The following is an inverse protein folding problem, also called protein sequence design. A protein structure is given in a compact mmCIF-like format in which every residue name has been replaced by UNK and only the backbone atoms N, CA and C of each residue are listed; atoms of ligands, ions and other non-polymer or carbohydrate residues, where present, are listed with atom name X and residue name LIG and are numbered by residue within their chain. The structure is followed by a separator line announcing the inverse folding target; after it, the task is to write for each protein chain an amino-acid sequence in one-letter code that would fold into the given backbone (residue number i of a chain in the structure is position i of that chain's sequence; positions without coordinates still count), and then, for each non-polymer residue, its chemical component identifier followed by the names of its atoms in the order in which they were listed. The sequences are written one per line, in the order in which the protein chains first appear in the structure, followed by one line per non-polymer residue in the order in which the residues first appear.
data_IF_979403270279
#
_entry.id   IF_979403270279
#
_cell.length_a   1.000
_cell.length_b   1.000
_cell.length_c   1.000
_cell.angle_alpha   90.00
_cell.angle_beta   90.00
_cell.angle_gamma   90.00
#
_symmetry.space_group_name_H-M   'P 1'
#
loop_
_entity.id
_entity.type
_entity.pdbx_description
1 polymer ?
#
# COMPACT_ATOMS: atom_id res chain seq x y z
N UNK A 1 -15.44 27.32 31.50
CA UNK A 1 -14.07 26.88 31.45
C UNK A 1 -13.19 26.57 31.89
N UNK A 2 -13.41 25.39 31.06
CA UNK A 2 -12.23 24.28 31.26
C UNK A 2 -11.13 24.31 31.09
N UNK A 3 -10.39 24.07 32.13
CA UNK A 3 -8.53 24.62 32.03
C UNK A 3 -7.85 22.69 32.32
N UNK A 4 -7.91 22.84 30.77
CA UNK A 4 -6.69 21.50 30.39
C UNK A 4 -5.37 22.05 30.49
N UNK A 5 -5.07 21.17 32.19
CA UNK A 5 -3.91 21.28 32.66
C UNK A 5 -2.96 20.38 31.89
N UNK A 6 -2.16 21.14 30.36
CA UNK A 6 -1.01 20.07 30.04
C UNK A 6 0.44 19.59 31.15
N UNK A 7 0.18 18.79 31.23
CA UNK A 7 1.51 17.61 32.05
C UNK A 7 2.76 17.97 30.80
N UNK A 8 3.65 19.18 31.20
CA UNK A 8 5.06 18.64 30.71
C UNK A 8 5.84 17.37 31.66
N UNK A 9 6.53 16.50 31.20
CA UNK A 9 7.66 15.55 32.14
C UNK A 9 8.88 16.28 31.53
N UNK A 10 9.80 16.77 32.84
CA UNK A 10 10.66 17.60 32.21
C UNK A 10 11.76 16.11 32.28
N UNK A 11 12.55 15.76 31.22
CA UNK A 11 13.49 15.04 31.05
C UNK A 11 13.49 13.88 29.69
N UNK A 12 12.28 13.78 29.12
CA UNK A 12 12.40 12.39 28.07
C UNK A 12 13.02 13.58 26.20
N UNK A 13 14.40 12.94 26.30
CA UNK A 13 15.57 13.52 25.01
C UNK A 13 14.74 11.88 24.04
N UNK A 14 13.48 12.58 23.66
CA UNK A 14 12.75 11.49 22.73
C UNK A 14 12.75 12.31 21.33
N UNK A 15 12.27 11.97 20.00
CA UNK A 15 12.47 12.60 18.88
C UNK A 15 11.45 13.21 18.91
N UNK A 16 10.46 13.33 20.01
CA UNK A 16 8.75 13.90 19.69
C UNK A 16 8.65 14.19 20.97
N UNK A 17 7.69 15.19 21.48
CA UNK A 17 7.26 15.60 22.34
C UNK A 17 6.29 14.51 23.05
N UNK A 18 6.60 14.00 24.54
CA UNK A 18 4.98 12.80 24.54
C UNK A 18 4.27 13.91 25.69
N UNK A 19 3.01 13.48 25.15
CA UNK A 19 2.00 13.70 26.44
C UNK A 19 1.20 13.00 26.97
N UNK A 20 0.86 13.17 27.74
CA UNK A 20 -0.38 12.06 28.47
C UNK A 20 -2.01 12.54 28.36
N UNK A 21 -2.82 11.86 27.63
CA UNK A 21 -3.87 12.88 27.14
C UNK A 21 -4.82 11.35 28.21
N UNK A 22 -5.93 12.36 28.48
CA UNK A 22 -7.13 11.57 28.87
C UNK A 22 -7.94 10.71 27.41
N UNK A 23 -8.47 9.10 27.85
CA UNK A 23 -8.82 8.52 26.92
C UNK A 23 -10.03 9.62 26.03
N UNK A 24 -11.11 9.93 26.68
CA UNK A 24 -12.11 11.25 26.47
C UNK A 24 -11.88 12.21 26.01
N UNK A 25 -10.23 12.90 25.77
CA UNK A 25 -9.59 13.68 25.54
C UNK A 25 -8.76 13.47 23.76
N UNK A 26 -8.37 12.07 24.10
CA UNK A 26 -8.37 11.57 22.73
C UNK A 26 -9.30 11.30 21.47
N UNK A 27 -10.64 10.94 22.15
CA UNK A 27 -11.83 10.80 21.60
C UNK A 27 -12.32 12.44 20.95
N UNK A 28 -11.99 13.55 21.77
CA UNK A 28 -12.41 14.78 21.33
C UNK A 28 -11.58 15.46 20.38
N UNK A 29 -10.24 15.20 19.87
CA UNK A 29 -9.18 14.97 19.34
C UNK A 29 -9.45 13.69 18.45
N UNK A 30 -10.89 13.93 17.62
CA UNK A 30 -10.67 13.35 16.49
C UNK A 30 -9.75 13.94 15.24
N UNK A 31 -8.66 13.90 14.97
CA UNK A 31 -8.00 14.52 13.88
C UNK A 31 -9.00 14.01 12.89
N UNK A 32 -9.88 15.01 12.12
CA UNK A 32 -10.29 15.01 10.75
C UNK A 32 -9.56 13.85 9.86
N UNK A 33 -10.09 11.95 10.05
CA UNK A 33 -8.90 11.28 9.84
C UNK A 33 -9.07 11.51 8.25
N UNK A 34 -7.87 11.62 7.99
CA UNK A 34 -6.90 11.58 6.45
C UNK A 34 -6.25 10.25 7.18
N UNK A 35 -6.97 8.96 7.78
CA UNK A 35 -6.71 7.95 8.32
C UNK A 35 -6.60 7.18 7.02
N UNK A 36 -5.65 6.61 6.96
CA UNK A 36 -4.04 6.64 7.11
C UNK A 36 -2.87 6.47 5.46
N UNK A 37 -2.16 7.14 5.66
CA UNK A 37 -0.70 7.13 4.95
C UNK A 37 -0.20 5.53 5.42
N UNK A 38 -0.53 4.78 4.32
CA UNK A 38 0.19 3.57 4.78
C UNK A 38 1.75 3.72 4.19
N UNK A 39 2.37 3.88 5.19
CA UNK A 39 3.87 3.50 5.18
C UNK A 39 4.58 2.63 4.00
N UNK A 40 5.13 3.18 3.63
CA UNK A 40 5.56 2.41 1.77
C UNK A 40 7.37 1.83 2.14
N UNK A 41 7.88 2.86 2.59
CA UNK A 41 9.04 2.91 3.35
C UNK A 41 9.98 4.08 3.98
N UNK A 42 10.98 3.92 3.67
CA UNK A 42 12.31 5.35 3.66
C UNK A 42 12.42 6.04 2.69
N UNK A 43 12.72 7.56 2.97
CA UNK A 43 13.62 8.10 2.15
C UNK A 43 15.20 7.61 1.94
N UNK A 44 16.33 7.82 1.24
CA UNK A 44 17.79 7.78 1.15
C UNK A 44 17.78 8.55 2.71
N UNK A 45 17.47 9.20 3.60
CA UNK A 45 18.02 10.20 5.42
C UNK A 45 17.50 9.18 6.34
N UNK A 46 16.38 8.29 5.45
CA UNK A 46 15.78 7.46 6.81
C UNK A 46 14.20 8.03 7.33
N UNK A 47 13.87 8.89 6.64
CA UNK A 47 12.71 9.36 7.20
C UNK A 47 11.88 8.72 6.35
N UNK A 48 10.74 8.59 7.16
CA UNK A 48 9.09 7.61 6.73
C UNK A 48 8.40 8.26 5.91
N UNK A 49 8.13 7.21 4.64
CA UNK A 49 7.67 7.85 3.59
C UNK A 49 6.01 6.94 3.48
N UNK A 50 5.25 7.75 3.48
CA UNK A 50 3.40 7.43 3.47
C UNK A 50 2.87 7.65 2.42
N UNK A 51 2.04 7.02 1.77
CA UNK A 51 1.19 7.49 0.70
C UNK A 51 -0.43 7.25 1.42
N UNK A 52 -1.42 8.25 0.94
CA UNK A 52 -2.90 8.32 1.83
C UNK A 52 -3.72 7.62 0.63
N UNK A 53 -3.40 5.77 0.56
CA UNK A 53 -4.16 4.89 -0.28
C UNK A 53 -5.53 4.21 0.27
N UNK A 54 -5.21 5.24 1.94
CA UNK A 54 -6.41 4.68 1.94
C UNK A 54 -7.64 6.13 2.63
N UNK A 55 -8.02 6.54 1.91
CA UNK A 55 -8.48 8.21 1.73
C UNK A 55 -10.22 8.51 1.74
N UNK A 56 -10.76 9.60 1.20
CA UNK A 56 -11.90 10.02 0.93
C UNK A 56 -12.27 10.08 0.26
N UNK A 57 -11.18 9.58 -0.70
CA UNK A 57 -11.56 9.51 -2.52
C UNK A 57 -11.21 7.79 -3.42
N UNK A 58 -12.00 7.06 -4.30
CA UNK A 58 -11.75 5.80 -4.61
C UNK A 58 -10.38 6.60 -5.27
N UNK A 59 -9.15 5.48 -4.87
CA UNK A 59 -8.11 5.15 -5.26
C UNK A 59 -7.47 4.37 -6.60
N UNK A 60 -7.09 4.52 -7.04
CA UNK A 60 -6.55 3.01 -8.41
C UNK A 60 -4.94 3.49 -7.58
N UNK A 61 -4.11 2.50 -7.54
CA UNK A 61 -2.96 2.13 -7.40
C UNK A 61 -2.51 1.00 -8.65
N UNK A 62 -0.71 1.18 -8.83
CA UNK A 62 -0.32 0.21 -9.48
C UNK A 62 0.64 -0.59 -8.66
N UNK A 63 1.27 -1.31 -8.52
CA UNK A 63 2.65 -2.06 -8.31
C UNK A 63 3.03 -3.01 -9.27
N UNK A 64 4.36 -2.65 -9.69
CA UNK A 64 5.58 -3.49 -10.46
C UNK A 64 6.56 -3.63 -10.08
N UNK A 65 6.70 -5.15 -10.48
CA UNK A 65 7.56 -5.75 -9.91
C UNK A 65 7.32 -7.37 -9.09
N UNK A 66 8.02 -7.40 -8.47
CA UNK A 66 7.76 -8.74 -7.06
C UNK A 66 6.31 -8.63 -6.14
N UNK A 67 5.52 -9.64 -6.07
CA UNK A 67 4.78 -10.07 -5.05
C UNK A 67 4.97 -9.41 -3.62
N UNK A 68 5.93 -9.41 -3.34
CA UNK A 68 6.43 -8.96 -1.97
C UNK A 68 6.03 -7.65 -1.66
N UNK A 69 6.31 -6.60 -2.32
CA UNK A 69 5.90 -5.42 -2.03
C UNK A 69 4.59 -5.34 -1.71
N UNK A 70 3.47 -5.47 -2.58
CA UNK A 70 1.87 -5.79 -2.66
C UNK A 70 1.76 -6.78 -1.68
N UNK A 71 2.22 -7.54 -1.14
CA UNK A 71 2.43 -8.41 0.40
C UNK A 71 2.53 -7.65 1.83
N UNK A 72 3.42 -6.58 1.27
CA UNK A 72 4.11 -5.82 2.82
C UNK A 72 2.89 -4.39 3.17
N UNK A 73 2.00 -4.12 1.39
CA UNK A 73 1.18 -3.11 1.86
C UNK A 73 -0.33 -3.70 2.21
N UNK A 74 -0.01 -4.77 1.82
CA UNK A 74 -1.43 -5.48 2.22
C UNK A 74 -1.36 -5.55 3.49
N UNK A 75 -0.30 -6.20 4.43
CA UNK A 75 0.32 -6.00 5.77
C UNK A 75 0.26 -5.19 6.15
N UNK A 76 0.23 -3.77 5.85
CA UNK A 76 -0.03 -2.18 6.71
C UNK A 76 -1.25 -2.44 6.37
N UNK A 77 -1.95 -2.01 5.37
CA UNK A 77 -3.06 -1.97 5.14
C UNK A 77 -4.22 -2.68 5.98
N UNK A 78 -3.92 -4.13 6.55
CA UNK A 78 -4.71 -4.33 7.37
C UNK A 78 -4.08 -4.03 9.00
N UNK A 79 -3.14 -3.84 9.20
CA UNK A 79 -2.62 -3.13 10.28
C UNK A 79 -3.64 -1.90 10.86
N UNK A 80 -3.22 -1.33 9.68
CA UNK A 80 -4.67 0.60 10.04
C UNK A 80 -5.82 -0.01 9.84
N UNK A 81 -6.46 -1.21 9.75
CA UNK A 81 -7.47 -1.38 10.29
C UNK A 81 -8.69 -2.14 8.57
N UNK A 82 -7.98 -1.93 7.49
CA UNK A 82 -8.58 -2.09 6.79
C UNK A 82 -9.27 -3.17 5.66
N UNK A 83 -10.01 -3.70 5.47
CA UNK A 83 -10.55 -4.81 4.95
C UNK A 83 -9.72 -5.35 3.49
N UNK A 84 -8.92 -6.15 3.19
CA UNK A 84 -8.47 -6.51 2.66
C UNK A 84 -8.99 -7.59 1.62
N UNK A 85 -9.15 -7.14 0.07
CA UNK A 85 -9.94 -8.69 -0.62
C UNK A 85 -8.83 -8.68 -1.64
N UNK A 86 -8.28 -9.74 -1.51
CA UNK A 86 -6.90 -10.51 -3.14
C UNK A 86 -8.15 -10.90 -3.73
N UNK A 87 -8.31 -10.61 -4.95
CA UNK A 87 -8.47 -11.64 -6.65
C UNK A 87 -7.33 -11.71 -7.15
N UNK A 88 -7.14 -13.40 -6.92
CA UNK A 88 -5.97 -13.96 -7.37
C UNK A 88 -5.51 -14.92 -8.19
N UNK A 89 -5.27 -15.32 -9.19
CA UNK A 89 -4.99 -16.84 -10.08
C UNK A 89 -4.31 -17.37 -9.08
N UNK A 90 -3.60 -17.03 -8.06
CA UNK A 90 -2.45 -17.71 -7.48
C UNK A 90 -2.60 -17.53 -5.80
N UNK A 91 -4.14 -18.20 -4.91
CA UNK A 91 -4.31 -18.12 -3.79
C UNK A 91 -3.39 -18.16 -2.75
N UNK A 92 -2.45 -19.47 -3.12
CA UNK A 92 -1.45 -19.98 -2.41
C UNK A 92 -0.42 -18.95 -1.75
N UNK A 93 -0.30 -17.99 -2.73
CA UNK A 93 0.77 -17.40 -2.77
C UNK A 93 0.33 -15.40 -1.69
N UNK A 94 -0.58 -16.26 -1.24
CA UNK A 94 -1.64 -15.05 -0.56
C UNK A 94 -1.91 -15.27 0.85
N UNK A 95 -1.81 -16.97 1.24
CA UNK A 95 -2.66 -17.30 2.93
C UNK A 95 -1.90 -16.86 3.90
N UNK A 96 -0.71 -16.27 4.17
CA UNK A 96 0.51 -15.60 4.64
C UNK A 96 -0.57 -14.84 5.36
N UNK A 97 -1.30 -13.90 4.86
CA UNK A 97 -2.05 -12.66 5.01
C UNK A 97 -3.13 -12.97 6.17
N UNK A 98 -3.93 -14.36 5.92
CA UNK A 98 -5.30 -14.94 6.35
C UNK A 98 -4.86 -15.16 7.73
N UNK A 99 -3.60 -15.76 8.21
CA UNK A 99 -2.47 -16.12 9.57
C UNK A 99 -2.35 -14.99 10.09
N UNK A 100 -1.72 -13.93 9.78
CA UNK A 100 -1.10 -12.66 9.86
C UNK A 100 -2.57 -11.74 10.60
N UNK A 101 -4.06 -12.07 9.91
CA UNK A 101 -4.75 -11.58 10.21
C UNK A 101 -5.50 -11.62 12.06
N UNK A 102 -4.83 -13.17 12.17
CA UNK A 102 -5.18 -13.66 13.73
C UNK A 102 -6.50 -14.17 13.62
N UNK A 103 -6.72 -14.64 14.98
CA UNK A 103 -8.03 -15.11 14.95
C UNK A 103 -8.48 -14.31 15.97
N UNK A 104 -10.50 -14.30 16.25
CA UNK A 104 -10.72 -13.68 17.57
C UNK A 104 -11.11 -14.52 18.45
N UNK A 105 -11.10 -14.15 19.53
CA UNK A 105 -11.26 -14.91 20.66
C UNK A 105 -12.15 -16.19 20.93
N UNK A 106 -12.76 -16.41 19.88
CA UNK A 106 -13.32 -17.80 19.60
C UNK A 106 -12.95 -18.67 18.72
N UNK A 107 -11.67 -18.35 18.48
CA UNK A 107 -10.79 -19.09 17.60
C UNK A 107 -11.10 -18.89 16.01
N UNK A 108 -11.94 -18.07 15.39
CA UNK A 108 -12.08 -18.23 13.66
C UNK A 108 -11.14 -17.02 13.64
N UNK A 109 -11.18 -17.03 12.42
CA UNK A 109 -10.01 -16.32 11.64
C UNK A 109 -10.96 -14.71 11.47
N UNK A 110 -9.87 -13.32 11.89
CA UNK A 110 -10.30 -12.45 11.71
C UNK A 110 -10.43 -12.10 10.26
N UNK A 111 -11.88 -11.43 9.96
CA UNK A 111 -12.29 -11.49 8.79
C UNK A 111 -12.01 -10.20 7.57
N UNK A 112 -10.74 -9.94 8.21
CA UNK A 112 -9.86 -8.37 7.80
C UNK A 112 -9.33 -8.83 6.29
N UNK A 113 -9.37 -10.29 5.84
CA UNK A 113 -9.02 -10.92 4.87
C UNK A 113 -9.46 -11.79 3.82
N UNK A 114 -9.51 -11.63 2.86
CA UNK A 114 -10.67 -12.43 1.74
C UNK A 114 -9.63 -12.91 -0.07
N UNK A 115 -9.08 -13.76 0.24
CA UNK A 115 -8.74 -14.63 -1.13
C UNK A 115 -10.03 -15.17 -1.74
N UNK A 116 -10.19 -14.16 -3.41
CA UNK A 116 -10.78 -14.84 -4.09
C UNK A 116 -10.19 -14.99 -5.43
N UNK A 117 -10.74 -16.07 -6.31
CA UNK A 117 -10.47 -16.17 -7.67
C UNK A 117 -10.49 -14.74 -8.59
N UNK A 118 -10.00 -14.77 -9.49
CA UNK A 118 -10.12 -13.65 -10.61
C UNK A 118 -11.62 -13.60 -11.40
N UNK A 119 -12.45 -13.60 -10.50
CA UNK A 119 -13.96 -13.10 -11.03
C UNK A 119 -14.85 -12.15 -10.67
N UNK A 120 -15.73 -11.53 -11.22
CA UNK A 120 -16.97 -10.53 -10.50
C UNK A 120 -17.32 -11.14 -9.45
N UNK A 121 -17.47 -9.99 -8.67
CA UNK A 121 -18.14 -10.32 -7.07
C UNK A 121 -18.47 -8.80 -6.54
N UNK A 122 -19.28 -9.12 -5.75
CA UNK A 122 -20.02 -7.73 -5.15
C UNK A 122 -18.63 -7.77 -3.92
N UNK A 123 -18.17 -6.18 -4.07
CA UNK A 123 -17.30 -5.65 -3.05
C UNK A 123 -18.24 -5.21 -1.51
N UNK A 124 -18.12 -4.85 -0.70
CA UNK A 124 -18.31 -5.04 0.69
C UNK A 124 -18.24 -3.38 0.85
N UNK A 125 -18.70 -2.44 1.57
CA UNK A 125 -19.45 -1.31 1.35
C UNK A 125 -17.91 -0.74 2.19
N UNK A 126 -17.30 0.32 1.83
CA UNK A 126 -16.34 1.08 2.19
C UNK A 126 -16.70 2.13 2.94
N UNK A 127 -15.91 2.75 4.19
CA UNK A 127 -15.90 3.46 5.19
C UNK A 127 -14.56 4.01 5.50
N UNK A 128 -14.83 5.19 6.01
CA UNK A 128 -13.55 5.25 7.33
C UNK A 128 -13.23 4.81 8.15
N UNK A 129 -14.10 4.18 8.62
CA UNK A 129 -14.34 2.96 10.07
C UNK A 129 -13.77 1.36 9.31
N UNK A 130 -14.14 1.57 8.06
CA UNK A 130 -13.53 -0.12 7.30
C UNK A 130 -13.02 0.38 5.89
N UNK A 131 -11.85 0.95 5.80
CA UNK A 131 -11.56 0.86 4.20
C UNK A 131 -11.23 -0.26 3.68
N UNK A 132 -11.16 -0.34 2.23
CA UNK A 132 -11.06 -1.12 1.51
C UNK A 132 -9.99 -0.91 0.63
N UNK A 133 -9.11 -1.88 0.88
CA UNK A 133 -7.84 -2.46 0.22
C UNK A 133 -8.68 -3.72 -0.54
N UNK A 134 -8.79 -3.26 -1.95
CA UNK A 134 -8.89 -4.65 -3.01
C UNK A 134 -7.62 -4.71 -4.12
N UNK A 135 -7.10 -5.95 -3.98
CA UNK A 135 -5.75 -5.84 -4.45
C UNK A 135 -6.21 -7.23 -6.21
N UNK A 136 -5.62 -6.44 -7.02
CA UNK A 136 -6.20 -7.31 -8.00
C UNK A 136 -4.64 -7.94 -8.65
N UNK A 137 -4.50 -8.98 -8.08
CA UNK A 137 -3.25 -10.29 -8.57
C UNK A 137 -3.47 -11.68 -9.94
N UNK A 138 -4.08 -10.38 -10.94
CA UNK A 138 -4.15 -10.97 -12.01
C UNK A 138 -3.22 -11.38 -13.55
N UNK A 139 -1.81 -10.99 -13.29
CA UNK A 139 -0.56 -11.04 -14.38
C UNK A 139 -0.32 -9.75 -14.68
N UNK A 140 0.01 -9.72 -15.63
CA UNK A 140 0.90 -8.87 -16.39
C UNK A 140 -0.08 -7.30 -17.35
N UNK A 141 -0.93 -8.14 -17.84
CA UNK A 141 -2.08 -7.47 -18.69
C UNK A 141 -3.66 -7.43 -17.43
N UNK A 142 -3.74 -6.47 -16.66
CA UNK A 142 -4.92 -6.57 -15.59
C UNK A 142 -6.08 -6.23 -16.53
N UNK A 143 -6.76 -7.35 -15.65
CA UNK A 143 -8.28 -6.96 -15.79
C UNK A 143 -8.95 -5.63 -15.02
N UNK A 144 -9.71 -5.23 -15.41
CA UNK A 144 -11.25 -3.84 -14.60
C UNK A 144 -12.05 -4.32 -14.19
N UNK A 145 -11.64 -5.67 -13.01
CA UNK A 145 -12.90 -6.39 -12.28
C UNK A 145 -13.41 -5.66 -11.39
N UNK A 146 -12.72 -4.73 -10.70
CA UNK A 146 -12.78 -4.00 -9.46
C UNK A 146 -12.33 -2.77 -9.43
N UNK A 147 -12.59 -1.40 -10.37
CA UNK A 147 -12.09 -0.43 -10.40
C UNK A 147 -12.74 0.31 -9.64
N UNK A 148 -11.91 1.27 -9.00
CA UNK A 148 -12.24 2.19 -7.41
C UNK A 148 -13.76 3.16 -7.68
N UNK A 149 -14.62 2.72 -6.93
CA UNK A 149 -15.75 3.54 -7.18
C UNK A 149 -16.16 4.27 -6.13
N UNK A 150 -16.08 4.09 -5.09
CA UNK A 150 -16.44 5.01 -3.84
C UNK A 150 -15.32 5.86 -3.10
N UNK A 151 -15.49 6.31 -1.90
CA UNK A 151 -14.25 6.77 -0.64
C UNK A 151 -14.03 5.64 -0.06
N UNK A 152 -12.73 5.68 0.17
CA UNK A 152 -12.24 5.01 1.29
C UNK A 152 -11.94 3.46 0.58
N UNK A 153 -12.43 3.00 -0.80
CA UNK A 153 -11.78 1.63 -1.87
C UNK A 153 -11.34 2.16 -2.39
N UNK A 154 -9.57 1.30 -2.23
CA UNK A 154 -8.25 1.22 -2.91
C UNK A 154 -8.50 0.48 -3.84
N UNK A 155 -8.10 -0.07 -5.11
CA UNK A 155 -7.93 -0.93 -5.83
C UNK A 155 -6.41 -0.99 -6.56
N UNK A 156 -6.10 -1.85 -5.82
CA UNK A 156 -3.92 -1.93 -6.25
C UNK A 156 -4.08 -3.33 -7.33
N UNK A 157 -3.15 -2.48 -8.45
CA UNK A 157 -3.37 -3.61 -9.48
C UNK A 157 -1.79 -3.80 -9.67
N UNK A 158 -1.49 -5.29 -9.42
CA UNK A 158 -0.35 -6.20 -8.89
C UNK A 158 0.06 -6.76 -10.49
N UNK A 159 0.88 -5.65 -11.23
CA UNK A 159 1.95 -6.43 -12.33
C UNK A 159 3.38 -7.06 -11.62
N UNK A 160 3.61 -8.14 -12.47
CA UNK A 160 5.07 -8.76 -12.18
C UNK A 160 6.08 -7.85 -13.01
N UNK A 161 5.23 -7.31 -14.23
CA UNK A 161 6.66 -7.04 -15.22
C UNK A 161 5.21 -5.96 -16.23
N UNK A 162 5.81 -4.79 -16.91
CA UNK A 162 5.37 -4.57 -17.64
C UNK A 162 5.20 -4.59 -18.94
N UNK A 163 3.73 -5.33 -19.42
CA UNK A 163 3.33 -5.31 -20.83
C UNK A 163 2.87 -4.49 -22.06
N UNK A 164 2.94 -4.27 -22.84
CA UNK A 164 2.73 -3.11 -23.59
C UNK A 164 1.45 -3.27 -23.97
N UNK A 165 0.48 -3.91 -23.65
CA UNK A 165 -0.63 -3.66 -23.42
C UNK A 165 -1.66 -3.57 -22.56
N UNK A 166 -0.47 -3.29 -21.18
CA UNK A 166 -0.65 -2.28 -20.11
C UNK A 166 -0.84 -0.32 -20.47
N UNK A 167 -0.81 -0.20 -21.42
CA UNK A 167 -0.44 1.09 -21.92
C UNK A 167 -1.60 1.42 -22.76
N UNK A 168 -2.91 0.47 -23.03
CA UNK A 168 -3.78 1.20 -23.42
C UNK A 168 -5.01 1.11 -22.53
N UNK A 169 -4.77 0.44 -21.57
CA UNK A 169 -5.69 -0.16 -20.25
C UNK A 169 -5.77 0.99 -19.36
N UNK A 170 -6.73 2.07 -18.55
CA UNK A 170 -7.49 2.89 -17.69
C UNK A 170 -6.49 2.24 -16.07
N UNK A 171 -6.49 1.31 -15.95
CA UNK A 171 -5.50 0.43 -14.83
C UNK A 171 -3.95 1.15 -14.43
N UNK A 172 -3.58 1.45 -15.55
CA UNK A 172 -2.38 2.18 -15.46
C UNK A 172 -2.48 3.58 -15.39
N UNK A 173 -3.03 3.69 -17.16
CA UNK A 173 -2.70 5.51 -17.18
C UNK A 173 -3.74 6.35 -16.34
N UNK A 174 -4.70 5.77 -15.64
CA UNK A 174 -5.63 6.49 -14.55
C UNK A 174 -4.90 6.26 -13.05
N UNK A 175 -3.71 5.64 -12.64
CA UNK A 175 -3.42 5.45 -11.69
C UNK A 175 -2.94 6.47 -10.89
N UNK A 176 -3.57 6.86 -9.54
CA UNK A 176 -3.12 7.82 -8.51
C UNK A 176 -1.75 7.67 -8.22
N UNK A 177 -1.20 6.17 -8.05
CA UNK A 177 -0.11 6.17 -7.29
C UNK A 177 0.57 5.15 -8.07
N UNK A 178 1.98 5.19 -8.83
CA UNK A 178 2.56 3.74 -9.38
C UNK A 178 4.27 3.65 -8.52
N UNK A 179 4.20 2.33 -7.79
CA UNK A 179 5.31 1.75 -7.67
C UNK A 179 5.79 1.24 -8.12
N UNK A 180 7.23 1.13 -8.73
CA UNK A 180 8.27 1.06 -9.64
C UNK A 180 9.38 0.39 -8.96
N UNK A 181 8.98 -0.99 -8.55
CA UNK A 181 10.92 -2.32 -8.21
C UNK A 181 11.65 -1.78 -9.95
N UNK A 182 12.75 -1.86 -9.31
CA UNK A 182 13.71 -2.17 -10.34
C UNK A 182 12.91 -2.65 -11.97
N UNK A 183 12.70 -1.98 -13.29
CA UNK A 183 13.14 -2.62 -14.36
C UNK A 183 14.12 -2.75 -15.47
N UNK A 184 13.68 -3.81 -15.92
CA UNK A 184 14.66 -4.31 -17.25
C UNK A 184 14.54 -3.15 -18.29
N UNK A 185 15.34 -2.66 -19.27
CA UNK A 185 15.27 -1.38 -20.00
C UNK A 185 14.12 -1.49 -20.79
N UNK A 186 14.22 -2.11 -21.42
CA UNK A 186 12.82 -2.24 -22.16
C UNK A 186 11.28 -2.26 -21.54
N UNK A 187 11.37 -2.58 -20.35
CA UNK A 187 10.05 -2.12 -19.47
C UNK A 187 9.98 -0.64 -18.91
N UNK A 188 11.22 -0.50 -18.56
CA UNK A 188 11.65 0.82 -18.17
C UNK A 188 11.71 2.10 -19.39
N UNK A 189 11.73 1.66 -20.48
CA UNK A 189 11.58 2.83 -21.80
C UNK A 189 9.45 2.60 -22.01
N UNK A 190 8.96 1.39 -21.74
CA UNK A 190 7.51 1.81 -21.55
C UNK A 190 6.87 2.07 -20.26
N UNK A 191 7.79 2.02 -19.31
CA UNK A 191 6.92 2.95 -17.82
C UNK A 191 6.94 4.53 -18.67
N UNK A 192 8.17 4.90 -19.36
CA UNK A 192 8.68 6.19 -19.88
C UNK A 192 7.39 6.63 -20.57
N UNK A 193 6.66 5.98 -21.75
CA UNK A 193 5.34 6.03 -22.33
C UNK A 193 4.73 6.10 -21.89
N UNK A 194 3.93 5.21 -20.91
CA UNK A 194 2.88 4.91 -20.26
C UNK A 194 2.91 6.38 -19.49
N UNK A 195 3.68 6.63 -17.99
CA UNK A 195 3.58 7.63 -17.26
C UNK A 195 4.61 8.96 -17.69
N UNK A 196 4.30 8.87 -18.75
CA UNK A 196 5.43 10.45 -19.52
C UNK A 196 6.72 10.44 -18.85
N UNK A 197 7.39 10.05 -18.68
CA UNK A 197 8.87 10.14 -17.55
C UNK A 197 9.84 10.81 -18.62
N UNK A 198 10.60 11.59 -17.95
CA UNK A 198 11.49 12.11 -18.67
C UNK A 198 13.00 10.92 -18.64
N UNK A 199 13.59 11.30 -19.92
CA UNK A 199 14.63 10.54 -20.01
C UNK A 199 15.98 10.16 -19.08
N UNK A 200 16.15 11.24 -18.04
CA UNK A 200 16.97 10.80 -17.12
C UNK A 200 16.28 10.38 -15.76
N UNK A 201 14.93 9.86 -15.77
CA UNK A 201 13.80 9.02 -15.24
C UNK A 201 14.26 7.62 -15.60
N UNK A 202 14.31 7.58 -16.68
CA UNK A 202 14.57 5.62 -17.22
C UNK A 202 15.48 4.94 -16.56
N UNK A 203 16.67 5.65 -16.40
CA UNK A 203 18.22 4.95 -16.26
C UNK A 203 18.09 4.40 -14.67
N UNK A 204 17.57 5.53 -13.87
CA UNK A 204 17.68 5.09 -12.33
C UNK A 204 16.71 3.78 -12.25
N UNK A 205 15.36 3.45 -13.04
CA UNK A 205 14.85 2.14 -13.13
C UNK A 205 15.21 1.29 -13.30
N UNK A 206 16.74 0.98 -13.88
CA UNK A 206 17.32 -0.17 -14.32
C UNK A 206 18.42 -0.31 -13.20
N UNK A 207 18.79 0.57 -12.31
CA UNK A 207 19.83 0.10 -11.80
C UNK A 207 18.90 0.24 -10.20
N UNK A 208 17.77 0.23 -9.86
CA UNK A 208 17.32 -0.31 -8.62
C UNK A 208 17.82 -1.17 -7.72
N UNK A 209 17.85 -1.46 -7.02
CA UNK A 209 18.01 -2.51 -5.87
C UNK A 209 16.75 -3.16 -5.29
N UNK A 210 17.19 -4.29 -4.90
CA UNK A 210 15.96 -5.47 -4.43
C UNK A 210 15.24 -4.47 -3.52
N UNK A 211 15.55 -3.74 -2.07
CA UNK A 211 14.67 -2.73 -1.41
C UNK A 211 14.46 -1.83 -1.72
N UNK A 212 14.69 -1.09 -3.39
CA UNK A 212 14.64 0.00 -3.65
C UNK A 212 13.39 0.04 -4.64
N UNK A 213 12.65 1.20 -4.97
CA UNK A 213 11.34 1.77 -5.82
C UNK A 213 11.36 2.81 -5.41
N UNK A 214 10.49 2.99 -6.98
CA UNK A 214 10.17 4.93 -7.21
C UNK A 214 8.62 4.73 -7.37
N UNK A 215 8.55 5.79 -6.53
CA UNK A 215 7.38 5.97 -6.22
C UNK A 215 6.55 7.21 -7.29
N UNK A 216 5.46 6.99 -7.97
CA UNK A 216 4.99 7.73 -9.31
C UNK A 216 3.71 7.93 -8.64
N UNK A 217 3.51 9.85 -8.51
CA UNK A 217 1.91 10.20 -8.57
C UNK A 217 1.62 11.47 -8.94
N UNK A 218 0.68 12.11 -8.80
CA UNK A 218 0.32 13.52 -9.32
C UNK A 218 1.59 14.44 -8.79
N UNK A 219 2.57 14.52 -9.71
CA UNK A 219 4.11 15.49 -9.57
C UNK A 219 5.08 14.75 -9.06
N UNK A 220 4.89 13.58 -7.88
CA UNK A 220 6.04 13.36 -7.37
C UNK A 220 6.51 11.51 -8.16
N UNK A 221 7.90 12.24 -7.77
CA UNK A 221 8.85 11.05 -8.73
C UNK A 221 9.90 11.26 -6.84
N UNK A 222 10.09 9.91 -6.52
CA UNK A 222 10.52 9.74 -4.98
C UNK A 222 11.12 8.06 -5.20
N UNK A 223 12.40 8.28 -4.86
CA UNK A 223 13.17 7.10 -4.80
C UNK A 223 12.95 6.67 -2.71
N UNK A 224 12.60 5.39 -2.70
CA UNK A 224 12.24 4.79 -1.44
C UNK A 224 12.63 3.35 -1.22
N UNK A 225 12.96 3.59 0.03
CA UNK A 225 13.99 2.04 0.15
C UNK A 225 12.43 1.23 1.23
N UNK A 226 12.68 0.92 0.41
CA UNK A 226 11.18 -0.72 1.60
C UNK A 226 12.27 -1.09 3.00
N UNK A 227 11.93 -0.28 4.31
CA UNK A 227 11.79 -1.32 5.30
C UNK A 227 10.86 -2.30 5.61
N UNK A 228 11.57 -3.29 6.18
CA UNK A 228 10.53 -4.81 6.79
C UNK A 228 11.07 -4.55 7.58
N UNK A 229 10.15 -4.47 8.89
CA UNK A 229 10.24 -4.53 10.62
C UNK A 229 10.25 -6.17 10.90
N UNK A 230 10.83 -6.68 12.03
CA UNK A 230 11.10 -7.91 11.86
C UNK A 230 9.66 -8.68 12.18
N UNK A 231 8.51 -8.46 12.94
CA UNK A 231 7.25 -8.86 12.72
C UNK A 231 6.89 -9.31 11.23
N UNK A 232 7.06 -8.46 9.95
CA UNK A 232 6.95 -8.40 8.62
C UNK A 232 8.35 -8.92 8.01
N UNK A 233 8.65 -9.67 8.73
CA UNK A 233 10.23 -10.54 7.76
C UNK A 233 9.87 -11.63 8.34
N UNK A 234 9.06 -11.87 9.57
CA UNK A 234 8.47 -13.28 10.17
C UNK A 234 7.47 -13.67 9.70
N UNK A 235 6.50 -13.17 8.76
CA UNK A 235 5.09 -13.08 7.79
C UNK A 235 5.67 -13.11 6.94
N UNK A 236 6.69 -12.35 6.11
CA UNK A 236 7.13 -12.37 4.45
C UNK A 236 8.03 -13.05 4.10
N UNK A 237 8.96 -13.32 5.36
CA UNK A 237 10.71 -13.51 4.75
C UNK A 237 11.18 -12.59 4.05
N UNK A 238 12.37 -12.79 3.81
CA UNK A 238 13.57 -11.48 3.62
C UNK A 238 12.63 -11.14 2.11
N UNK A 239 13.32 -9.75 1.74
CA UNK A 239 12.69 -9.14 0.71
C UNK A 239 13.24 -9.85 -0.43
N UNK A 240 11.99 -9.94 -1.40
CA UNK A 240 12.78 -10.77 -2.68
C UNK A 240 12.25 -10.59 -4.16
N UNK A 241 12.54 -10.75 -5.20
CA UNK A 241 12.06 -10.18 -6.42
C UNK A 241 11.00 -11.43 -6.81
N UNK A 242 10.14 -11.10 -7.73
CA UNK A 242 9.60 -12.23 -8.64
C UNK A 242 9.02 -14.06 -7.96
N UNK A 243 7.95 -13.08 -7.41
CA UNK A 243 6.87 -14.32 -6.44
C UNK A 243 5.99 -14.79 -8.03
#
# INVERSE_FOLDING_TARGET
MSRSRTIDVPGSQGVAPEFLVTPETLDAISPSGDRGGVIIGSDPQGEAQAASILRSLPTRMVTVGGLYLARQLALRAMATGAWVIIATGRPAAWKMLERAAGETPDGKPVPLVQIRRLAPFDLPRSSEDTPLLVIHDGGAVPQELFPPRAPWQTTMYVLPYLHPQVSSGTAANTADLVLLQRLPLNQAQLAQRIWSLRNHQVQPLTQLQDDQLIALGNMTWTMIRLVTNQKEKEILGPIRRGD
#
